data_IF_656358026466
#
_entry.id   IF_656358026466
#
_cell.length_a   1.000
_cell.length_b   1.000
_cell.length_c   1.000
_cell.angle_alpha   90.00
_cell.angle_beta   90.00
_cell.angle_gamma   90.00
#
_symmetry.space_group_name_H-M   'P 1'
#
loop_
_entity.id
_entity.type
_entity.pdbx_description
1 polymer ?
#
# COMPACT_ATOMS: atom_id res chain seq x y z
N UNK A 1 1.66 -4.74 -10.37
CA UNK A 1 1.57 -3.57 -8.86
C UNK A 1 0.64 -4.84 -7.80
N UNK A 2 0.90 -4.93 -6.69
CA UNK A 2 -0.02 -5.73 -6.07
C UNK A 2 -0.13 -4.88 -4.69
N UNK A 3 -1.25 -5.14 -3.86
CA UNK A 3 -1.58 -4.24 -3.17
C UNK A 3 -3.14 -4.51 -2.09
N UNK A 4 -3.21 -3.96 -0.85
CA UNK A 4 -4.59 -4.74 -0.61
C UNK A 4 -5.65 -3.47 -0.10
N UNK A 5 -6.89 -4.38 -0.57
CA UNK A 5 -7.48 -3.41 -0.07
C UNK A 5 -8.48 -3.84 0.93
N UNK A 6 -7.93 -2.94 2.53
CA UNK A 6 -9.09 -3.20 3.62
C UNK A 6 -10.01 -2.46 3.74
N UNK A 7 -11.30 -3.09 3.96
CA UNK A 7 -12.40 -1.97 4.28
C UNK A 7 -13.46 -2.95 4.98
N UNK A 8 -14.34 -1.67 5.68
CA UNK A 8 -15.17 -2.17 6.78
C UNK A 8 -16.59 -1.78 5.82
N UNK A 9 -17.41 -2.79 6.73
CA UNK A 9 -18.68 -2.81 6.20
C UNK A 9 -19.43 -1.18 6.29
N UNK A 10 -20.07 -0.32 5.40
CA UNK A 10 -20.26 0.86 5.30
C UNK A 10 -18.94 2.05 4.93
N UNK A 11 -18.16 1.37 5.05
CA UNK A 11 -16.79 2.07 4.73
C UNK A 11 -16.86 2.37 3.33
N UNK A 12 -16.07 3.46 3.20
CA UNK A 12 -15.57 3.92 1.28
C UNK A 12 -14.34 4.18 1.24
N UNK A 13 -13.62 3.80 0.20
CA UNK A 13 -12.05 3.72 0.27
C UNK A 13 -11.98 4.09 -1.46
N UNK A 14 -10.98 4.66 -1.57
CA UNK A 14 -10.65 5.08 -3.16
C UNK A 14 -8.79 4.77 -3.13
N UNK A 15 -8.32 4.13 -2.52
CA UNK A 15 -7.13 3.61 -1.99
C UNK A 15 -6.63 2.26 -2.12
N UNK A 16 -5.69 1.98 -1.97
CA UNK A 16 -5.25 0.52 -1.60
C UNK A 16 -3.43 0.93 -1.38
N UNK A 17 -3.52 -0.50 -0.24
CA UNK A 17 -1.86 -0.11 0.23
C UNK A 17 -1.01 -1.14 0.29
N UNK A 18 -0.06 -1.59 -0.28
CA UNK A 18 1.21 -1.72 -0.62
C UNK A 18 2.11 -2.09 0.78
N UNK A 19 2.10 -3.19 1.57
CA UNK A 19 2.22 -3.59 3.06
C UNK A 19 4.12 -3.80 2.41
N UNK A 20 4.37 -4.10 1.38
CA UNK A 20 5.91 -4.10 1.78
C UNK A 20 6.62 -3.04 1.33
N UNK A 21 6.34 -1.87 1.02
CA UNK A 21 6.83 -0.45 0.52
C UNK A 21 6.41 0.70 1.77
N UNK A 22 7.25 1.04 2.41
CA UNK A 22 6.67 2.48 3.63
C UNK A 22 6.81 4.06 2.18
N UNK A 23 6.00 4.89 2.93
CA UNK A 23 6.36 6.11 2.51
C UNK A 23 5.82 6.92 4.46
N UNK A 24 7.28 8.22 4.44
CA UNK A 24 6.19 9.38 5.01
C UNK A 24 5.29 10.25 4.23
N UNK A 25 3.91 10.15 4.93
CA UNK A 25 2.66 10.50 4.09
C UNK A 25 2.85 11.97 5.23
N UNK A 26 2.73 13.16 4.60
CA UNK A 26 2.71 14.65 4.84
C UNK A 26 0.93 14.67 4.11
N UNK A 27 0.40 15.51 5.10
CA UNK A 27 -1.16 15.27 4.54
C UNK A 27 -1.59 16.71 4.93
N UNK A 28 -1.81 18.12 3.68
CA UNK A 28 -2.32 19.17 4.09
C UNK A 28 -3.83 19.06 3.77
N UNK A 29 -4.53 19.28 4.84
CA UNK A 29 -6.02 19.35 5.19
C UNK A 29 -6.94 20.61 4.80
N UNK A 30 -6.01 21.39 4.89
CA UNK A 30 -6.62 22.89 4.57
C UNK A 30 -7.85 23.19 3.50
N UNK A 31 -7.67 21.97 2.13
CA UNK A 31 -8.93 22.25 1.51
C UNK A 31 -9.76 21.61 2.09
N UNK A 32 -11.12 22.05 2.20
CA UNK A 32 -12.76 21.35 2.24
C UNK A 32 -12.95 20.10 1.59
N UNK A 33 -12.51 20.14 0.06
CA UNK A 33 -12.81 19.27 -0.88
C UNK A 33 -11.79 17.78 -1.08
N UNK A 34 -10.84 18.20 -0.73
CA UNK A 34 -9.88 17.10 -0.94
C UNK A 34 -8.38 17.46 0.05
N UNK A 35 -7.62 16.21 0.36
CA UNK A 35 -6.94 16.40 1.27
C UNK A 35 -5.46 16.02 0.11
N UNK A 36 -4.46 17.29 0.18
CA UNK A 36 -3.60 17.16 -0.40
C UNK A 36 -2.48 16.18 0.23
N UNK A 37 -1.68 15.26 -0.34
CA UNK A 37 -0.98 14.07 -0.06
C UNK A 37 0.80 14.26 -0.56
N UNK A 38 1.57 14.34 0.20
CA UNK A 38 3.09 14.14 -0.19
C UNK A 38 3.48 13.11 0.47
N UNK A 39 3.72 12.03 -0.57
CA UNK A 39 4.46 10.87 -0.28
C UNK A 39 5.70 10.79 -0.65
N UNK A 40 6.62 10.70 0.74
CA UNK A 40 8.07 10.37 0.59
C UNK A 40 9.02 9.05 0.53
N UNK A 41 9.10 8.46 -0.74
CA UNK A 41 9.48 6.69 -0.16
C UNK A 41 10.43 6.38 0.68
N UNK A 42 9.99 5.73 1.65
CA UNK A 42 10.92 5.13 2.00
C UNK A 42 12.66 5.05 1.74
N UNK A 43 12.96 4.76 0.40
CA UNK A 43 14.82 4.70 -0.40
C UNK A 43 14.97 6.49 -0.41
N UNK A 44 13.85 7.06 -0.31
CA UNK A 44 14.64 8.69 0.15
C UNK A 44 15.07 9.06 1.95
N UNK A 45 14.36 8.62 2.68
CA UNK A 45 14.26 8.45 3.59
C UNK A 45 15.54 7.91 4.41
N UNK A 46 15.60 6.86 4.25
CA UNK A 46 16.97 5.66 3.93
C UNK A 46 18.43 6.75 3.82
N UNK A 47 18.29 7.81 3.13
CA UNK A 47 19.87 8.39 2.55
C UNK A 47 19.72 9.75 3.52
N UNK A 48 19.21 9.66 4.83
CA UNK A 48 19.42 10.23 5.79
C UNK A 48 19.62 11.94 5.17
N UNK A 49 19.30 12.53 4.50
CA UNK A 49 19.52 13.64 3.60
C UNK A 49 18.33 14.73 4.46
N UNK A 50 18.60 16.30 3.83
CA UNK A 50 17.15 16.87 3.98
C UNK A 50 16.53 16.59 2.69
N UNK A 51 15.35 16.74 2.98
CA UNK A 51 14.13 16.80 2.20
C UNK A 51 13.25 17.95 2.15
N UNK A 52 13.40 18.31 0.50
CA UNK A 52 13.03 19.57 0.38
C UNK A 52 12.03 19.40 -0.83
N UNK A 53 10.80 20.06 -0.75
CA UNK A 53 9.68 20.17 -1.89
C UNK A 53 9.33 21.04 -2.06
N UNK A 54 9.07 21.79 -3.14
CA UNK A 54 8.38 23.60 -3.50
C UNK A 54 7.25 23.44 -3.53
N UNK A 55 6.57 22.32 -3.12
CA UNK A 55 5.31 22.75 -2.60
C UNK A 55 4.67 22.10 -1.19
N UNK A 56 5.71 22.55 -0.45
CA UNK A 56 5.41 22.80 1.30
C UNK A 56 6.82 23.78 1.68
N UNK A 57 6.60 24.82 2.77
CA UNK A 57 7.10 25.60 3.28
C UNK A 57 8.40 25.43 4.29
N UNK A 58 8.55 23.80 4.38
CA UNK A 58 9.42 23.50 5.16
C UNK A 58 10.72 22.21 4.71
N UNK A 59 11.49 22.14 5.32
CA UNK A 59 11.97 20.89 5.25
C UNK A 59 12.16 20.26 6.29
N UNK A 60 12.37 18.84 5.59
CA UNK A 60 12.47 17.43 6.32
C UNK A 60 13.96 17.33 6.59
N UNK A 61 14.67 17.03 7.84
CA UNK A 61 16.01 16.91 7.90
C UNK A 61 16.05 15.25 8.54
N UNK A 62 16.41 14.26 7.78
CA UNK A 62 16.63 13.06 8.55
C UNK A 62 17.56 12.65 9.34
N UNK A 63 17.61 12.61 10.24
CA UNK A 63 18.60 12.67 11.44
C UNK A 63 18.99 11.41 11.61
N UNK A 64 18.15 10.18 11.68
CA UNK A 64 18.71 8.62 11.68
C UNK A 64 16.68 7.60 11.32
N UNK A 65 17.30 6.77 10.79
CA UNK A 65 16.72 5.74 9.98
C UNK A 65 17.26 4.65 10.39
N UNK A 66 16.39 3.64 11.01
CA UNK A 66 16.25 2.08 11.51
C UNK A 66 15.71 1.43 10.45
N UNK A 67 15.80 0.42 10.15
CA UNK A 67 14.91 -0.90 9.16
C UNK A 67 14.36 -1.33 10.21
N UNK A 68 14.63 -1.97 11.35
CA UNK A 68 13.84 -2.19 12.03
C UNK A 68 14.36 -2.16 13.66
N UNK A 69 13.43 -1.64 14.68
CA UNK A 69 13.18 -1.07 15.94
C UNK A 69 12.06 -2.32 17.03
N UNK A 70 12.79 -1.93 18.16
CA UNK A 70 11.94 -2.33 19.16
C UNK A 70 11.04 -1.19 19.91
N UNK A 71 10.19 -0.51 20.17
CA UNK A 71 9.47 0.55 20.66
C UNK A 71 9.13 0.23 22.10
N UNK A 72 9.19 0.89 23.31
CA UNK A 72 8.63 0.71 24.30
C UNK A 72 8.88 1.81 24.92
N UNK A 73 7.46 1.88 26.18
CA UNK A 73 7.35 3.27 26.58
C UNK A 73 8.07 3.53 27.89
N UNK A 74 8.35 4.68 27.83
CA UNK A 74 9.27 5.39 29.07
C UNK A 74 9.09 5.03 30.28
N UNK A 75 7.58 4.85 30.80
CA UNK A 75 7.30 4.32 31.95
C UNK A 75 7.64 2.70 32.68
N UNK A 76 7.73 2.46 31.71
CA UNK A 76 8.27 1.47 31.87
C UNK A 76 9.90 0.92 32.42
N UNK A 77 10.27 0.69 33.36
CA UNK A 77 11.54 0.85 33.96
C UNK A 77 12.84 -0.38 33.54
N UNK A 78 13.15 0.26 32.55
CA UNK A 78 14.28 -0.03 31.88
C UNK A 78 15.29 1.13 31.29
N UNK A 79 16.64 0.84 31.86
CA UNK A 79 17.72 2.08 31.59
C UNK A 79 18.08 1.07 30.49
N UNK A 80 18.33 2.08 29.29
CA UNK A 80 18.74 1.53 28.13
C UNK A 80 18.14 2.22 27.21
N UNK A 81 18.56 3.58 27.07
CA UNK A 81 18.42 4.92 26.02
C UNK A 81 19.48 4.71 24.57
N UNK A 82 19.08 3.91 23.50
CA UNK A 82 20.13 4.01 22.22
C UNK A 82 19.87 5.73 20.90
N UNK A 83 18.17 5.34 21.30
CA UNK A 83 17.73 7.07 20.27
C UNK A 83 17.57 8.46 21.04
N UNK A 84 18.51 9.21 20.41
CA UNK A 84 18.22 10.70 20.78
C UNK A 84 16.72 10.73 21.45
N UNK A 85 16.65 11.61 22.30
CA UNK A 85 15.31 12.16 22.72
C UNK A 85 14.52 13.16 21.74
N UNK A 86 13.02 12.65 20.73
CA UNK A 86 12.41 13.76 20.20
C UNK A 86 12.15 14.60 21.04
N UNK A 87 11.93 15.85 20.69
CA UNK A 87 11.65 17.03 20.86
C UNK A 87 9.80 17.05 21.23
N UNK A 88 8.85 16.17 20.26
CA UNK A 88 7.47 16.49 20.50
C UNK A 88 6.80 15.41 20.11
N UNK A 89 5.56 15.55 19.77
CA UNK A 89 4.87 13.75 19.50
C UNK A 89 5.21 12.79 20.70
N UNK A 90 4.75 11.70 20.17
CA UNK A 90 4.17 10.45 20.69
C UNK A 90 5.65 9.94 21.05
N UNK A 91 6.75 9.84 20.14
CA UNK A 91 7.89 9.62 20.51
C UNK A 91 8.62 10.27 21.99
N UNK A 92 8.13 11.14 22.38
CA UNK A 92 8.80 11.78 23.27
C UNK A 92 9.16 10.95 24.40
N UNK A 93 7.55 10.02 24.47
CA UNK A 93 7.32 9.21 25.90
C UNK A 93 7.77 7.72 25.49
N UNK A 94 8.61 7.66 24.02
CA UNK A 94 9.31 6.05 23.63
C UNK A 94 10.35 6.04 23.61
N UNK A 95 11.32 4.66 24.15
CA UNK A 95 12.22 4.22 24.19
C UNK A 95 12.32 3.81 22.77
N UNK A 96 13.75 3.64 21.84
CA UNK A 96 13.63 3.03 20.78
C UNK A 96 14.54 1.91 20.91
N UNK A 97 15.32 0.95 20.42
CA UNK A 97 16.14 0.01 20.36
C UNK A 97 16.45 -0.33 19.04
N UNK A 98 17.46 -0.16 18.24
CA UNK A 98 17.40 -0.72 16.91
C UNK A 98 17.57 -2.27 17.08
N UNK A 99 17.35 -3.09 15.83
CA UNK A 99 16.74 -4.58 15.93
C UNK A 99 17.81 -4.88 14.24
N UNK A 100 18.48 -6.25 14.25
CA UNK A 100 18.16 -7.08 13.22
C UNK A 100 17.09 -6.95 12.19
N UNK A 101 16.81 -6.62 10.83
CA UNK A 101 16.35 -6.59 10.55
C UNK A 101 16.04 -8.37 9.50
N UNK A 102 14.25 -8.41 9.89
CA UNK A 102 13.85 -9.85 9.76
C UNK A 102 13.60 -9.89 8.01
N UNK A 103 14.21 -11.18 7.75
CA UNK A 103 13.86 -11.40 6.29
C UNK A 103 12.74 -12.22 6.22
N UNK A 104 12.25 -12.68 6.91
CA UNK A 104 10.67 -13.63 6.48
C UNK A 104 10.02 -12.62 6.72
N UNK A 105 8.90 -13.21 5.77
CA UNK A 105 7.92 -12.16 5.45
C UNK A 105 6.56 -12.25 6.65
N UNK A 106 6.99 -13.53 7.37
CA UNK A 106 5.67 -13.75 8.68
C UNK A 106 6.15 -12.45 9.55
N UNK A 107 7.46 -11.88 9.65
CA UNK A 107 7.48 -10.78 11.35
C UNK A 107 7.43 -9.58 10.25
N UNK A 108 6.94 -8.75 11.02
CA UNK A 108 7.16 -7.31 10.82
C UNK A 108 8.03 -6.16 10.91
N UNK A 109 8.90 -5.48 10.30
CA UNK A 109 9.76 -4.86 10.17
C UNK A 109 9.69 -3.21 10.95
N UNK A 110 9.92 -2.93 11.93
CA UNK A 110 9.31 -1.32 12.41
C UNK A 110 10.03 -0.12 12.30
N UNK A 111 9.96 -0.40 11.15
CA UNK A 111 10.67 0.76 10.52
C UNK A 111 10.50 2.07 10.92
N UNK A 112 11.72 2.91 11.42
CA UNK A 112 11.63 4.03 12.27
C UNK A 112 12.53 5.20 11.91
N UNK A 113 11.73 6.33 11.78
CA UNK A 113 12.62 7.35 11.13
C UNK A 113 12.36 8.49 12.45
N UNK A 114 13.87 9.19 12.87
CA UNK A 114 13.68 10.54 13.45
C UNK A 114 14.57 11.39 13.06
N UNK A 115 13.25 12.18 12.58
CA UNK A 115 13.49 13.58 11.47
C UNK A 115 13.15 15.04 12.65
N UNK A 116 14.01 15.72 11.88
CA UNK A 116 14.31 17.29 12.15
C UNK A 116 13.05 18.06 11.23
N UNK A 117 12.32 19.17 11.62
CA UNK A 117 11.58 20.01 10.74
C UNK A 117 11.86 21.16 10.51
N UNK A 118 12.13 22.02 9.61
CA UNK A 118 12.76 22.95 10.02
C UNK A 118 11.92 23.97 8.95
N UNK A 119 11.40 25.40 9.45
CA UNK A 119 10.87 26.42 8.79
C UNK A 119 11.26 27.57 8.67
N UNK A 120 11.64 28.04 7.51
CA UNK A 120 12.94 29.53 7.00
C UNK A 120 14.13 29.49 8.06
N UNK A 121 14.46 28.00 7.65
CA UNK A 121 15.55 27.75 8.36
C UNK A 121 15.71 27.83 10.08
N UNK A 122 14.96 27.67 10.52
CA UNK A 122 15.13 27.48 12.07
C UNK A 122 13.87 26.24 12.52
N UNK A 123 14.56 25.21 13.44
CA UNK A 123 13.89 23.61 13.99
C UNK A 123 12.71 24.11 14.50
N UNK A 124 11.71 23.68 14.08
CA UNK A 124 10.44 23.52 14.79
C UNK A 124 10.56 22.38 15.99
N UNK A 125 11.56 21.43 16.43
CA UNK A 125 11.49 20.42 16.85
C UNK A 125 12.14 19.00 15.74
N UNK A 126 11.61 18.50 16.72
CA UNK A 126 12.11 16.64 16.20
C UNK A 126 10.80 15.66 16.87
N UNK A 127 10.82 15.00 15.74
CA UNK A 127 9.42 13.60 15.86
C UNK A 127 10.43 12.34 15.18
N UNK A 128 9.41 11.57 15.97
CA UNK A 128 10.10 10.13 15.96
C UNK A 128 8.85 9.47 15.19
N UNK A 129 9.07 8.96 13.85
CA UNK A 129 7.49 7.99 12.79
C UNK A 129 8.33 6.63 12.58
N UNK A 130 7.24 5.98 13.33
CA UNK A 130 7.80 4.46 13.11
C UNK A 130 6.37 3.64 12.37
N UNK A 131 6.15 2.99 11.87
CA UNK A 131 5.77 1.79 11.10
C UNK A 131 4.76 1.16 12.66
N UNK A 132 5.19 1.56 13.74
CA UNK A 132 4.48 0.81 15.23
C UNK A 132 3.62 2.02 15.59
N UNK A 133 3.37 3.27 14.96
CA UNK A 133 2.75 4.13 15.72
C UNK A 133 2.01 4.07 14.63
N UNK A 134 0.59 4.11 14.71
CA UNK A 134 -0.60 3.99 13.67
C UNK A 134 -1.51 5.45 13.62
N UNK A 135 -1.06 5.71 14.90
CA UNK A 135 -2.10 7.52 14.77
C UNK A 135 -0.88 8.71 14.31
N UNK A 136 -1.92 9.73 13.23
CA UNK A 136 -0.95 10.97 12.77
C UNK A 136 -0.54 11.58 13.59
N UNK A 137 0.31 12.15 13.56
CA UNK A 137 1.15 13.58 14.39
C UNK A 137 0.92 14.86 13.58
N UNK A 138 0.22 15.95 14.37
CA UNK A 138 -0.13 16.57 13.67
C UNK A 138 0.95 17.64 14.04
N UNK A 139 1.53 18.78 13.16
CA UNK A 139 2.31 19.28 13.27
C UNK A 139 2.65 21.15 12.41
N UNK A 140 2.07 22.18 13.23
CA UNK A 140 1.81 23.23 12.94
C UNK A 140 2.61 23.86 11.99
N UNK A 141 2.60 24.50 10.97
CA UNK A 141 3.60 25.22 10.42
C UNK A 141 3.19 26.27 9.68
N UNK A 142 3.91 27.37 10.03
CA UNK A 142 3.02 28.69 9.78
C UNK A 142 2.17 28.91 9.22
N UNK A 143 1.08 28.38 10.56
CA UNK A 143 -0.28 28.65 10.78
C UNK A 143 -1.17 27.68 10.21
N UNK A 144 -0.46 26.73 8.77
CA UNK A 144 -1.45 25.33 8.95
C UNK A 144 -0.84 24.41 9.74
N UNK A 145 -2.13 23.09 9.38
CA UNK A 145 -1.65 21.95 10.09
C UNK A 145 -1.35 20.87 9.19
N UNK A 146 -0.50 20.08 9.12
CA UNK A 146 0.03 19.00 8.36
C UNK A 146 -0.52 17.15 9.21
N UNK A 147 -0.43 16.28 8.80
CA UNK A 147 -0.42 15.33 9.49
C UNK A 147 0.40 14.78 8.77
N UNK A 148 1.58 14.05 9.88
CA UNK A 148 2.44 12.97 9.24
C UNK A 148 2.29 11.56 9.65
N UNK A 149 2.74 10.75 8.74
CA UNK A 149 2.60 9.41 9.31
C UNK A 149 3.61 8.60 8.64
N UNK A 150 4.12 7.53 8.99
CA UNK A 150 4.89 6.78 8.34
C UNK A 150 3.81 5.32 8.17
N UNK A 151 3.25 5.04 6.88
CA UNK A 151 2.49 3.99 6.31
C UNK A 151 2.81 3.18 5.43
N UNK A 152 2.30 2.18 5.24
CA UNK A 152 2.33 1.91 3.61
C UNK A 152 2.18 2.74 2.43
N UNK A 153 3.01 2.06 1.35
CA UNK A 153 2.38 2.95 0.28
C UNK A 153 0.91 2.80 0.18
N UNK A 154 0.19 4.22 -0.18
CA UNK A 154 -1.02 3.57 -0.90
C UNK A 154 -1.21 4.29 -2.33
N UNK A 155 -1.79 3.43 -3.21
CA UNK A 155 -2.26 3.56 -5.06
C UNK A 155 -3.48 3.94 -4.76
N UNK A 156 -3.75 5.31 -4.73
CA UNK A 156 -4.95 6.03 -4.77
C UNK A 156 -5.70 5.80 -6.41
N UNK A 157 -6.87 5.75 -6.36
CA UNK A 157 -8.26 5.27 -7.75
C UNK A 157 -8.80 6.23 -8.19
N UNK A 158 -9.05 6.66 -8.97
CA UNK A 158 -10.25 7.51 -9.67
C UNK A 158 -11.52 7.27 -9.58
N UNK A 159 -11.67 6.00 -8.75
CA UNK A 159 -13.12 5.40 -8.06
C UNK A 159 -13.35 5.21 -6.93
N UNK A 160 -14.62 5.10 -6.12
CA UNK A 160 -14.46 4.63 -4.90
C UNK A 160 -15.32 3.07 -4.75
N UNK A 161 -14.82 2.45 -3.80
CA UNK A 161 -15.23 0.93 -3.45
C UNK A 161 -15.95 1.61 -2.14
N UNK A 162 -17.29 0.93 -2.10
CA UNK A 162 -18.02 0.92 -0.45
C UNK A 162 -18.13 -0.84 -0.39
N UNK A 163 -18.00 -1.15 0.96
CA UNK A 163 -18.63 -1.86 1.28
C UNK A 163 -19.87 -2.28 1.59
N UNK A 164 -20.63 -3.06 1.20
CA UNK A 164 -22.20 -2.93 1.53
C UNK A 164 -22.34 -3.99 2.63
N UNK A 165 -21.88 -5.18 2.60
CA UNK A 165 -22.90 -6.34 3.23
C UNK A 165 -20.98 -7.24 2.43
N UNK A 166 -20.75 -7.87 3.99
CA UNK A 166 -19.62 -9.30 3.57
C UNK A 166 -20.16 -10.54 4.41
N UNK A 167 -20.45 -11.43 3.53
CA UNK A 167 -20.68 -12.93 3.92
C UNK A 167 -19.47 -13.76 3.90
N UNK A 168 -19.60 -14.65 5.14
CA UNK A 168 -19.03 -15.88 5.12
C UNK A 168 -19.92 -17.02 5.29
N UNK A 169 -19.55 -18.43 4.47
CA UNK A 169 -20.30 -19.46 4.80
C UNK A 169 -19.41 -20.44 5.58
N UNK A 170 -19.67 -21.33 6.48
CA UNK A 170 -18.40 -21.79 7.59
C UNK A 170 -18.94 -23.22 6.92
N UNK A 171 -17.79 -24.50 6.73
CA UNK A 171 -17.91 -25.75 6.94
C UNK A 171 -19.02 -26.77 8.05
N UNK A 172 -20.06 -26.97 7.69
CA UNK A 172 -20.78 -27.42 9.46
C UNK A 172 -20.09 -28.42 9.90
N UNK A 173 -20.01 -27.82 11.59
CA UNK A 173 -19.57 -28.55 12.78
C UNK A 173 -17.77 -28.22 12.77
N UNK A 174 -17.31 -27.08 12.01
CA UNK A 174 -15.86 -26.36 12.14
C UNK A 174 -16.35 -24.95 11.79
N UNK A 175 -15.20 -24.15 12.54
CA UNK A 175 -14.61 -22.50 12.51
C UNK A 175 -14.19 -22.27 10.74
N UNK A 176 -14.24 -23.70 10.06
CA UNK A 176 -13.54 -23.37 8.89
C UNK A 176 -14.37 -22.73 7.33
N UNK A 177 -13.85 -21.46 7.02
CA UNK A 177 -14.98 -20.70 6.14
C UNK A 177 -14.51 -21.41 5.07
N UNK A 178 -15.85 -21.85 4.47
CA UNK A 178 -16.38 -22.65 2.94
C UNK A 178 -16.25 -21.71 2.22
N UNK A 179 -17.34 -20.48 1.76
CA UNK A 179 -17.01 -19.75 0.90
C UNK A 179 -16.67 -18.01 2.09
N UNK A 180 -16.64 -16.82 1.06
CA UNK A 180 -16.60 -15.42 1.81
C UNK A 180 -16.89 -14.88 0.18
N UNK A 181 -17.68 -13.20 0.72
CA UNK A 181 -18.38 -12.86 -0.46
C UNK A 181 -18.70 -11.22 -0.03
N UNK A 182 -18.06 -10.42 -1.06
CA UNK A 182 -18.28 -9.09 -0.81
C UNK A 182 -19.09 -8.42 -1.39
N UNK A 183 -20.49 -7.92 -1.39
CA UNK A 183 -20.79 -7.14 -1.75
C UNK A 183 -20.51 -5.62 -2.01
N UNK A 184 -19.81 -5.18 -3.40
CA UNK A 184 -19.39 -3.86 -3.19
C UNK A 184 -19.90 -2.45 -4.19
N UNK A 185 -20.28 -1.87 -3.34
CA UNK A 185 -21.10 -0.64 -4.61
C UNK A 185 -19.66 -0.02 -5.17
N UNK A 186 -19.36 0.24 -6.53
CA UNK A 186 -18.95 0.86 -7.24
C UNK A 186 -18.95 2.11 -7.30
N UNK A 187 -18.25 3.38 -7.30
CA UNK A 187 -18.85 4.33 -7.87
C UNK A 187 -17.52 5.12 -8.38
N UNK A 188 -17.72 5.33 -10.34
CA UNK A 188 -17.07 5.94 -11.12
C UNK A 188 -17.38 7.03 -11.76
N UNK A 189 -17.76 8.21 -11.57
CA UNK A 189 -17.78 9.62 -11.60
C UNK A 189 -17.54 9.57 -13.41
N UNK A 190 -15.99 9.38 -13.56
CA UNK A 190 -15.65 9.88 -15.05
C UNK A 190 -15.98 9.06 -15.74
N UNK A 191 -16.43 7.48 -15.23
CA UNK A 191 -17.34 6.67 -16.67
C UNK A 191 -18.81 6.65 -16.38
N UNK A 192 -19.11 7.56 -15.30
CA UNK A 192 -20.70 7.45 -14.87
C UNK A 192 -21.10 6.07 -15.14
N UNK A 193 -20.45 5.30 -13.96
CA UNK A 193 -20.85 4.18 -13.28
C UNK A 193 -21.06 4.26 -12.26
N UNK A 194 -22.53 3.63 -11.43
CA UNK A 194 -23.00 3.16 -10.08
C UNK A 194 -23.22 2.27 -10.07
N UNK A 195 -22.59 1.24 -9.28
CA UNK A 195 -23.83 -0.06 -9.47
C UNK A 195 -22.93 -0.98 -8.30
N UNK A 196 -23.70 -2.60 -7.69
CA UNK A 196 -23.43 -3.24 -6.92
C UNK A 196 -22.73 -4.16 -7.59
N UNK A 197 -21.36 -4.68 -6.69
CA UNK A 197 -20.83 -5.78 -7.73
C UNK A 197 -20.50 -6.75 -6.75
N UNK A 198 -20.68 -8.29 -6.72
CA UNK A 198 -20.29 -9.13 -5.90
C UNK A 198 -19.24 -9.66 -6.15
N UNK A 199 -18.19 -9.73 -4.79
CA UNK A 199 -16.95 -10.77 -5.56
C UNK A 199 -16.65 -11.75 -4.37
N UNK A 200 -16.31 -12.97 -4.92
CA UNK A 200 -16.76 -14.16 -4.28
C UNK A 200 -15.49 -14.72 -4.72
N UNK A 201 -15.25 -16.27 -4.44
CA UNK A 201 -14.37 -16.97 -4.54
C UNK A 201 -14.48 -17.50 -6.24
N UNK A 202 -13.42 -16.85 -6.69
CA UNK A 202 -13.21 -17.56 -8.55
C UNK A 202 -13.90 -16.25 -9.31
N UNK A 203 -14.52 -15.41 -8.63
CA UNK A 203 -15.42 -14.43 -9.67
C UNK A 203 -15.49 -13.12 -8.69
N UNK A 204 -13.31 -12.30 -8.96
CA UNK A 204 -13.37 -11.18 -8.70
C UNK A 204 -14.05 -10.15 -9.44
N UNK A 205 -13.59 -8.92 -9.14
CA UNK A 205 -13.85 -7.44 -9.71
C UNK A 205 -12.91 -7.24 -10.47
N UNK A 206 -12.82 -7.03 -12.03
CA UNK A 206 -12.39 -6.28 -12.60
C UNK A 206 -12.41 -5.28 -13.13
N UNK A 207 -11.80 -4.44 -12.98
CA UNK A 207 -12.18 -3.18 -12.90
C UNK A 207 -10.87 -1.51 -12.97
N UNK A 208 -10.54 -1.06 -14.39
CA UNK A 208 -9.98 0.03 -14.44
C UNK A 208 -8.70 -0.71 -14.48
N UNK A 209 -8.33 -2.26 -15.46
CA UNK A 209 -6.83 -2.70 -15.33
C UNK A 209 -6.29 -3.54 -13.65
N UNK A 210 -7.13 -3.52 -12.87
CA UNK A 210 -7.32 -3.91 -11.63
C UNK A 210 -8.27 -5.35 -11.41
N UNK A 211 -7.34 -6.46 -10.68
CA UNK A 211 -8.30 -7.13 -10.34
C UNK A 211 -8.63 -7.55 -8.64
N UNK A 212 -9.67 -7.49 -8.15
CA UNK A 212 -10.01 -7.49 -6.91
C UNK A 212 -10.28 -9.01 -6.62
N UNK A 213 -9.28 -9.48 -5.70
CA UNK A 213 -9.80 -10.87 -5.09
C UNK A 213 -9.97 -10.96 -3.90
N UNK A 214 -11.27 -12.00 -3.44
CA UNK A 214 -11.28 -11.93 -2.15
C UNK A 214 -9.89 -12.40 -1.29
N UNK A 215 -9.40 -12.45 -0.47
CA UNK A 215 -8.16 -12.44 0.41
C UNK A 215 -8.37 -13.22 1.54
N UNK A 216 -8.59 -12.49 2.47
CA UNK A 216 -9.19 -12.32 3.77
C UNK A 216 -10.52 -11.79 4.36
N UNK A 217 -10.75 -11.93 6.04
CA UNK A 217 -11.69 -11.40 7.04
C UNK A 217 -11.04 -11.16 7.94
N UNK A 218 -12.04 -9.99 8.83
CA UNK A 218 -11.80 -10.03 9.99
C UNK A 218 -12.94 -9.23 10.99
N UNK A 219 -12.67 -8.84 12.15
CA UNK A 219 -13.45 -7.88 12.78
C UNK A 219 -14.77 -8.53 13.07
N UNK A 220 -15.13 -9.44 13.49
CA UNK A 220 -16.04 -10.19 13.53
C UNK A 220 -16.90 -10.29 12.49
N UNK A 221 -16.61 -10.51 11.08
CA UNK A 221 -17.14 -10.68 9.85
C UNK A 221 -17.50 -8.68 9.75
N UNK A 222 -16.89 -8.07 9.57
CA UNK A 222 -17.32 -6.79 9.55
C UNK A 222 -16.77 -5.95 8.47
N UNK A 223 -14.84 -6.95 8.56
CA UNK A 223 -14.03 -6.65 7.43
C UNK A 223 -13.93 -7.15 6.12
N UNK A 224 -13.41 -7.07 5.28
CA UNK A 224 -13.05 -7.76 4.11
C UNK A 224 -11.86 -6.85 3.55
N UNK A 225 -10.89 -8.13 3.26
CA UNK A 225 -9.47 -8.03 2.73
C UNK A 225 -9.38 -8.42 1.29
N UNK A 226 -9.79 -7.36 0.16
CA UNK A 226 -9.56 -7.68 -1.15
C UNK A 226 -7.91 -7.67 -2.00
N UNK A 227 -7.16 -8.46 -2.32
CA UNK A 227 -5.94 -8.70 -2.84
C UNK A 227 -6.34 -7.95 -4.19
N UNK A 228 -5.69 -6.82 -4.33
CA UNK A 228 -5.82 -5.95 -6.06
C UNK A 228 -4.12 -6.06 -6.70
N UNK A 229 -4.69 -6.71 -7.70
CA UNK A 229 -3.52 -7.20 -8.61
C UNK A 229 -3.63 -6.02 -9.47
N UNK A 230 -2.55 -5.86 -10.23
CA UNK A 230 -2.79 -4.89 -11.79
C UNK A 230 -1.01 -5.33 -12.33
N UNK A 231 -1.38 -6.44 -13.22
CA UNK A 231 -0.43 -6.63 -14.30
C UNK A 231 -0.41 -6.22 -15.98
N UNK A 232 0.44 -4.98 -16.28
CA UNK A 232 0.15 -4.67 -17.24
C UNK A 232 0.91 -5.49 -18.30
N UNK A 233 1.51 -6.66 -17.93
CA UNK A 233 1.84 -7.31 -19.05
C UNK A 233 1.42 -8.94 -18.92
N UNK A 234 0.19 -8.88 -18.72
CA UNK A 234 -0.52 -9.70 -18.91
C UNK A 234 -1.33 -10.47 -20.37
N UNK A 235 -1.18 -9.34 -21.87
CA UNK A 235 -0.76 -9.52 -22.64
C UNK A 235 0.19 -10.71 -23.38
N UNK A 236 1.80 -10.80 -22.42
CA UNK A 236 2.71 -11.44 -22.92
C UNK A 236 2.69 -13.18 -22.85
N UNK A 237 1.49 -13.71 -22.73
CA UNK A 237 1.49 -15.02 -22.44
C UNK A 237 1.10 -15.29 -23.86
N UNK A 238 -0.05 -14.22 -24.32
CA UNK A 238 -0.44 -14.71 -25.48
C UNK A 238 0.20 -14.22 -26.88
N UNK A 239 0.75 -13.35 -26.83
CA UNK A 239 2.07 -12.89 -27.38
C UNK A 239 2.64 -13.97 -28.02
N UNK A 240 3.90 -14.58 -26.75
CA UNK A 240 4.21 -15.98 -27.19
C UNK A 240 4.32 -16.96 -28.04
N UNK A 241 2.46 -17.17 -27.32
CA UNK A 241 1.69 -18.20 -28.19
C UNK A 241 1.35 -17.87 -29.41
N UNK A 242 1.12 -16.77 -29.69
CA UNK A 242 0.93 -16.20 -31.37
C UNK A 242 2.08 -16.53 -31.94
N UNK A 243 3.61 -15.55 -31.48
CA UNK A 243 5.07 -16.45 -32.10
C UNK A 243 4.86 -17.55 -32.41
N UNK A 244 4.47 -18.54 -31.30
CA UNK A 244 5.25 -20.25 -31.67
C UNK A 244 4.35 -20.47 -32.65
N UNK A 245 2.66 -20.27 -32.53
CA UNK A 245 1.69 -21.14 -33.59
C UNK A 245 2.37 -20.19 -35.35
N UNK A 246 2.71 -19.13 -35.10
CA UNK A 246 3.51 -18.26 -36.45
C UNK A 246 4.39 -19.43 -36.98
N UNK A 247 5.18 -19.66 -35.98
CA UNK A 247 6.88 -20.50 -36.00
C UNK A 247 5.97 -21.64 -36.80
N UNK A 248 5.57 -22.58 -35.93
CA UNK A 248 4.67 -23.46 -36.08
C UNK A 248 4.02 -23.70 -37.73
N UNK A 249 3.49 -22.56 -37.65
CA UNK A 249 2.70 -22.64 -39.09
C UNK A 249 3.91 -22.44 -40.10
N UNK A 250 4.28 -21.12 -40.48
CA UNK A 250 5.54 -21.11 -41.17
C UNK A 250 6.16 -22.55 -41.50
N UNK A 251 6.79 -23.25 -40.39
CA UNK A 251 7.78 -24.42 -40.69
C UNK A 251 6.51 -25.53 -41.58
N UNK A 252 5.25 -25.58 -40.95
CA UNK A 252 4.24 -26.66 -41.90
C UNK A 252 4.18 -26.35 -43.35
N UNK A 253 4.05 -24.90 -43.34
CA UNK A 253 3.75 -24.44 -45.23
C UNK A 253 5.18 -24.66 -45.78
N UNK A 254 6.61 -24.60 -45.50
CA UNK A 254 7.72 -24.46 -45.74
C UNK A 254 7.55 -26.23 -46.33
N UNK A 255 7.38 -27.11 -45.46
CA UNK A 255 7.68 -28.17 -45.38
C UNK A 255 6.29 -29.04 -46.47
N UNK A 256 4.75 -28.38 -46.86
CA UNK A 256 4.09 -29.07 -47.62
C UNK A 256 4.49 -28.82 -49.36
N UNK A 257 5.21 -27.09 -48.69
CA UNK A 257 5.56 -26.99 -50.37
C UNK A 257 7.09 -27.71 -51.26
N UNK A 258 7.43 -27.82 -49.97
CA UNK A 258 8.96 -28.78 -50.36
C UNK A 258 8.41 -30.10 -51.13
N UNK A 259 7.01 -30.54 -50.01
CA UNK A 259 6.64 -32.15 -50.29
C UNK A 259 5.80 -32.22 -51.55
N UNK A 260 4.96 -30.98 -52.09
CA UNK A 260 4.20 -30.70 -53.20
C UNK A 260 5.29 -30.76 -54.35
N UNK A 261 6.25 -29.62 -54.62
CA UNK A 261 7.15 -29.81 -55.62
C UNK A 261 8.10 -30.90 -56.04
N UNK A 262 8.36 -31.85 -55.06
CA UNK A 262 8.95 -33.45 -55.44
C UNK A 262 7.94 -34.30 -55.86
N UNK A 263 6.65 -33.68 -55.84
CA UNK A 263 5.23 -35.27 -56.29
C UNK A 263 4.98 -34.49 -57.93
N UNK A 264 5.37 -33.55 -57.99
CA UNK A 264 5.46 -33.46 -59.76
C UNK A 264 6.74 -33.02 -60.33
N UNK A 265 7.59 -33.19 -59.72
CA UNK A 265 9.54 -34.12 -60.54
C UNK A 265 8.95 -35.63 -60.88
#
# INVERSE_FOLDING_TARGET
IESQLSIEEGETKNFTDDFRKLELAIIDRTNPDFDTVISIPQSMLKKQNVISYPEIPFNIVIKSYLDNAELSSKTSNHSMQELPQVTHGIGSEIFVKSKDEFVQDNFVNYVTVHAEILSNNQSLGTWLFSRAIEQTQLIEIENKHYDFILRPVRYYTSYDLTLKDFRHDIYPGTDIPKNFSSLVHLNDPEKQEDRDVLIYMNHPLRYRGKTYYQASFGKDDTLSILQVVQNPAWLFPYTACILVAMGLLYQFITGLVQFSSKRLS
#
